data_IF_148179156771
#
_entry.id   IF_148179156771
#
_cell.length_a   1.000
_cell.length_b   1.000
_cell.length_c   1.000
_cell.angle_alpha   90.00
_cell.angle_beta   90.00
_cell.angle_gamma   90.00
#
_symmetry.space_group_name_H-M   'P 1'
#
loop_
_entity.id
_entity.type
_entity.pdbx_description
1 polymer ?
#
# COMPACT_ATOMS: atom_id res chain seq x y z
N UNK A 1 23.40 5.18 2.21
CA UNK A 1 22.53 3.87 1.54
C UNK A 1 23.44 3.45 0.64
N UNK A 2 23.88 2.51 0.60
CA UNK A 2 24.43 1.07 -1.20
C UNK A 2 22.94 1.23 -1.72
N UNK A 3 22.67 0.79 -2.98
CA UNK A 3 21.43 0.27 -3.63
C UNK A 3 21.12 -1.30 -2.72
N UNK A 4 22.18 -1.66 -2.26
CA UNK A 4 21.77 -3.10 -1.32
C UNK A 4 21.18 -3.13 0.01
N UNK A 5 21.42 -1.68 0.26
CA UNK A 5 20.59 -1.47 1.63
C UNK A 5 19.02 -1.24 1.31
N UNK A 6 18.64 -0.75 0.02
CA UNK A 6 17.48 -1.01 -0.29
C UNK A 6 17.17 -2.38 -0.61
N UNK A 7 17.70 -3.52 -1.60
CA UNK A 7 17.46 -4.61 -1.64
C UNK A 7 17.54 -5.23 -0.64
N UNK A 8 18.46 -5.32 0.57
CA UNK A 8 18.60 -5.96 1.67
C UNK A 8 17.16 -5.76 2.47
N UNK A 9 16.36 -4.57 2.78
CA UNK A 9 15.02 -3.73 3.23
C UNK A 9 14.28 -4.37 2.27
N UNK A 10 14.34 -4.50 1.20
CA UNK A 10 12.97 -4.87 0.61
C UNK A 10 12.73 -6.56 0.22
N UNK A 11 13.32 -7.28 0.52
CA UNK A 11 14.03 -8.99 1.56
C UNK A 11 13.30 -9.15 2.46
N UNK A 12 13.74 -8.29 3.31
CA UNK A 12 12.81 -8.00 4.69
C UNK A 12 11.73 -8.08 4.52
N UNK A 13 11.07 -7.04 4.19
CA UNK A 13 9.89 -7.10 3.98
C UNK A 13 9.20 -7.93 3.14
N UNK A 14 9.50 -8.61 2.31
CA UNK A 14 9.07 -10.03 1.43
C UNK A 14 8.59 -10.92 2.72
N UNK A 15 9.61 -11.43 3.50
CA UNK A 15 9.02 -12.21 4.24
C UNK A 15 8.61 -11.86 5.61
N UNK A 16 8.80 -10.64 5.69
CA UNK A 16 8.13 -9.83 7.31
C UNK A 16 5.96 -10.40 6.91
N UNK A 17 6.05 -10.02 5.72
CA UNK A 17 4.68 -9.47 5.33
C UNK A 17 4.09 -11.17 4.50
N UNK A 18 4.86 -11.82 3.89
CA UNK A 18 4.50 -13.00 3.04
C UNK A 18 4.37 -12.55 1.90
N UNK A 19 4.97 -11.81 1.32
CA UNK A 19 4.19 -11.12 -0.33
C UNK A 19 5.52 -11.31 -1.40
N UNK A 20 4.96 -11.37 -2.10
CA UNK A 20 6.18 -11.42 -3.34
C UNK A 20 6.66 -10.32 -3.74
N UNK A 21 7.65 -10.39 -3.94
CA UNK A 21 8.69 -8.97 -4.16
C UNK A 21 7.62 -7.47 -5.10
N UNK A 22 7.31 -7.90 -6.13
CA UNK A 22 6.28 -7.48 -6.80
C UNK A 22 4.99 -6.92 -5.98
N UNK A 23 4.48 -7.73 -4.99
CA UNK A 23 3.32 -7.23 -4.35
C UNK A 23 3.60 -6.28 -3.63
N UNK A 24 4.88 -6.20 -2.92
CA UNK A 24 5.43 -5.11 -1.86
C UNK A 24 6.20 -3.69 -2.38
N UNK A 25 6.38 -4.02 -3.66
CA UNK A 25 6.42 -2.39 -4.56
C UNK A 25 5.37 -1.75 -4.67
N UNK A 26 4.40 -3.17 -5.39
CA UNK A 26 3.09 -1.97 -5.88
C UNK A 26 2.43 -1.72 -4.49
N UNK A 27 2.71 -2.32 -3.34
CA UNK A 27 2.19 -1.82 -2.16
C UNK A 27 2.62 -0.10 -1.34
N UNK A 28 3.94 -0.08 -1.35
CA UNK A 28 4.96 0.66 -1.21
C UNK A 28 4.52 2.23 -1.85
N UNK A 29 4.52 1.86 -3.50
CA UNK A 29 4.36 3.10 -4.58
C UNK A 29 2.88 3.39 -4.09
N UNK A 30 2.00 2.61 -3.52
CA UNK A 30 0.24 2.79 -3.56
C UNK A 30 0.63 3.55 -2.76
N UNK A 31 0.91 3.30 -0.94
CA UNK A 31 0.74 3.96 0.25
C UNK A 31 1.79 5.64 -0.10
N UNK A 32 2.78 5.58 -0.71
CA UNK A 32 3.56 6.96 -0.71
C UNK A 32 2.17 7.36 -1.82
N UNK A 33 1.85 7.01 -2.86
CA UNK A 33 0.68 7.43 -3.72
C UNK A 33 -0.51 8.38 -2.77
N UNK A 34 -0.99 7.53 -1.93
CA UNK A 34 -2.01 7.86 -1.31
C UNK A 34 -1.53 9.25 -0.60
N UNK A 35 -0.50 9.10 0.26
CA UNK A 35 -0.22 9.92 1.01
C UNK A 35 0.32 11.30 0.63
N UNK A 36 0.56 11.64 -0.66
CA UNK A 36 0.91 12.74 -1.31
C UNK A 36 -0.51 12.97 -2.15
N UNK A 37 -1.91 12.51 -2.08
CA UNK A 37 -2.55 12.51 -2.24
C UNK A 37 -2.85 12.61 -3.95
N UNK A 38 -2.11 11.91 -4.54
CA UNK A 38 -2.16 11.60 -6.00
C UNK A 38 -3.09 10.32 -6.14
N UNK A 39 -3.26 9.51 -5.24
CA UNK A 39 -4.65 8.36 -5.42
C UNK A 39 -5.60 9.18 -4.50
N UNK A 40 -6.67 8.81 -4.64
CA UNK A 40 -7.90 8.92 -3.71
C UNK A 40 -7.71 7.72 -2.56
N UNK A 41 -7.38 8.25 -1.25
CA UNK A 41 -7.02 7.23 -0.31
C UNK A 41 -8.75 6.95 -0.11
N UNK A 42 -9.20 5.49 -0.29
CA UNK A 42 -10.37 4.60 -0.41
C UNK A 42 -10.17 4.51 0.86
N UNK A 43 -10.89 5.69 2.18
CA UNK A 43 -11.01 5.16 3.26
C UNK A 43 -11.90 4.21 2.85
N UNK A 44 -11.73 3.06 3.39
CA UNK A 44 -13.29 1.58 3.16
C UNK A 44 -14.02 2.17 4.22
N UNK A 45 -15.06 2.92 3.80
CA UNK A 45 -16.14 3.94 4.33
C UNK A 45 -16.70 2.90 5.32
N UNK A 46 -16.24 2.93 6.71
CA UNK A 46 -16.95 2.40 7.90
C UNK A 46 -18.68 3.22 8.11
N UNK A 47 -19.49 1.96 7.37
CA UNK A 47 -20.77 1.65 7.56
C UNK A 47 -21.31 3.56 7.06
N UNK A 48 -22.46 3.65 6.11
CA UNK A 48 -23.42 4.38 6.39
C UNK A 48 -24.36 3.05 4.42
N UNK A 49 -24.87 1.85 5.17
CA UNK A 49 -26.19 1.32 4.61
C UNK A 49 -27.33 2.45 4.59
N UNK A 50 -27.37 3.62 3.83
CA UNK A 50 -28.80 3.86 4.06
C UNK A 50 -29.14 4.27 2.57
N UNK A 51 -29.40 3.39 1.66
CA UNK A 51 -30.32 3.57 0.54
C UNK A 51 -31.20 5.00 0.89
N UNK A 52 -30.29 5.16 -0.40
CA UNK A 52 -30.90 6.06 -1.68
C UNK A 52 -32.80 5.50 -2.43
N UNK A 53 -33.40 5.56 -1.38
CA UNK A 53 -34.82 5.95 -2.32
C UNK A 53 -35.44 7.07 -2.97
N UNK A 54 -35.73 7.12 -3.87
CA UNK A 54 -36.61 7.46 -4.65
C UNK A 54 -36.52 7.78 -6.30
#
# INVERSE_FOLDING_TARGET
>A
MSDGDVESALGVACELLEMAQEGIIRLIIREWLEEYGFLPIYDLDDGSETKGSA
#
